data_IF_728867027436
#
_entry.id   IF_728867027436
#
_cell.length_a   1.000
_cell.length_b   1.000
_cell.length_c   1.000
_cell.angle_alpha   90.00
_cell.angle_beta   90.00
_cell.angle_gamma   90.00
#
_symmetry.space_group_name_H-M   'P 1'
#
loop_
_entity.id
_entity.type
_entity.pdbx_description
1 polymer ?
#
# COMPACT_ATOMS: atom_id res chain seq x y z
N UNK A 1 44.53 -40.09 33.36
CA UNK A 1 43.65 -39.26 34.24
C UNK A 1 44.00 -38.82 32.66
N UNK A 2 43.44 -39.22 31.67
CA UNK A 2 43.13 -38.90 30.01
C UNK A 2 43.04 -37.67 29.72
N UNK A 3 43.17 -36.70 29.09
CA UNK A 3 43.40 -35.55 28.41
C UNK A 3 42.44 -35.95 26.64
N UNK A 4 41.54 -35.56 26.61
CA UNK A 4 40.38 -35.85 25.60
C UNK A 4 40.77 -34.96 24.41
N UNK A 5 41.31 -35.15 23.20
CA UNK A 5 41.46 -33.97 22.15
C UNK A 5 40.11 -33.43 21.47
N UNK A 6 40.04 -32.20 20.94
CA UNK A 6 39.91 -31.03 20.54
C UNK A 6 38.32 -30.95 20.17
N UNK A 7 37.40 -30.03 20.77
CA UNK A 7 36.36 -29.49 20.20
C UNK A 7 36.93 -28.46 19.03
N UNK A 8 35.92 -28.53 18.02
CA UNK A 8 35.35 -27.79 16.82
C UNK A 8 34.78 -28.08 16.19
N UNK A 9 33.55 -28.96 16.58
CA UNK A 9 32.68 -29.28 15.04
C UNK A 9 32.71 -28.11 14.39
N UNK A 10 32.84 -27.80 12.83
CA UNK A 10 32.40 -27.53 11.81
C UNK A 10 31.17 -27.91 11.33
N UNK A 11 29.81 -27.10 10.92
CA UNK A 11 29.11 -27.45 9.89
C UNK A 11 27.89 -26.50 9.79
N UNK A 12 27.67 -24.92 9.12
CA UNK A 12 27.15 -24.49 8.90
C UNK A 12 25.85 -25.32 8.44
N UNK A 13 24.49 -24.46 8.65
CA UNK A 13 23.66 -24.62 8.27
C UNK A 13 22.69 -23.12 8.28
N UNK A 14 21.45 -22.85 7.65
CA UNK A 14 21.16 -21.75 7.07
C UNK A 14 20.07 -21.03 7.91
N UNK A 15 20.39 -19.77 8.14
CA UNK A 15 19.61 -19.22 8.57
C UNK A 15 18.36 -19.10 7.39
N UNK A 16 16.80 -19.72 7.70
CA UNK A 16 16.19 -19.36 6.87
C UNK A 16 15.03 -18.43 7.50
N UNK A 17 15.51 -17.12 7.31
CA UNK A 17 14.53 -16.09 7.65
C UNK A 17 13.04 -16.23 6.94
N UNK A 18 12.20 -16.58 7.86
CA UNK A 18 11.32 -16.55 7.84
C UNK A 18 10.65 -14.91 7.02
N UNK A 19 10.74 -15.10 5.31
CA UNK A 19 10.40 -13.78 4.67
C UNK A 19 9.12 -13.62 4.28
N UNK A 20 8.32 -13.84 5.22
CA UNK A 20 6.84 -13.47 5.05
C UNK A 20 6.36 -12.46 6.86
N UNK A 21 7.11 -12.28 7.35
CA UNK A 21 6.66 -11.54 8.93
C UNK A 21 7.61 -10.07 8.88
N UNK A 22 8.06 -9.27 7.87
CA UNK A 22 8.38 -8.13 8.74
C UNK A 22 6.87 -6.77 7.34
N UNK A 23 6.91 -7.25 6.20
CA UNK A 23 6.04 -6.51 5.93
C UNK A 23 4.54 -5.93 6.36
N UNK A 24 3.80 -6.40 7.56
CA UNK A 24 2.89 -5.74 8.01
C UNK A 24 2.22 -4.72 9.22
N UNK A 25 3.54 -4.57 9.44
CA UNK A 25 3.96 -3.34 9.97
C UNK A 25 5.14 -2.36 9.71
N UNK A 26 4.51 -1.32 8.46
CA UNK A 26 4.83 -0.34 8.21
C UNK A 26 5.75 0.04 7.49
N UNK A 27 6.62 -0.97 6.07
CA UNK A 27 7.52 -0.69 4.96
C UNK A 27 6.80 0.73 4.09
N UNK A 28 6.69 2.03 4.77
CA UNK A 28 6.40 3.38 4.49
C UNK A 28 7.70 3.63 3.14
N UNK A 29 6.43 3.42 1.84
CA UNK A 29 7.98 3.79 0.71
C UNK A 29 7.88 5.07 1.30
N UNK A 30 9.12 5.50 1.50
CA UNK A 30 9.85 6.61 1.15
C UNK A 30 10.08 7.54 0.51
N UNK A 31 9.57 6.97 -1.06
CA UNK A 31 9.15 7.82 -1.87
C UNK A 31 7.89 8.37 -2.11
N UNK A 32 8.39 10.07 -2.00
CA UNK A 32 7.29 11.23 -2.31
C UNK A 32 6.21 11.51 -3.30
N UNK A 33 6.66 10.30 -4.41
CA UNK A 33 6.52 10.66 -5.57
C UNK A 33 5.19 9.57 -5.93
N UNK A 34 3.87 9.95 -6.34
CA UNK A 34 3.04 8.99 -6.61
C UNK A 34 2.38 7.89 -5.46
N UNK A 35 2.36 8.75 -4.64
CA UNK A 35 1.30 7.95 -3.44
C UNK A 35 -0.08 7.82 -3.44
N UNK A 36 -0.19 5.98 -3.37
CA UNK A 36 -1.54 5.94 -3.02
C UNK A 36 -2.14 5.77 -1.49
N UNK A 37 -3.60 6.09 -1.08
CA UNK A 37 -4.40 5.82 -0.37
C UNK A 37 -4.92 4.49 -0.30
N UNK A 38 -4.90 3.47 0.28
CA UNK A 38 -5.67 2.51 0.64
C UNK A 38 -7.23 2.81 1.55
N UNK A 39 -8.31 2.89 0.08
CA UNK A 39 -9.51 2.99 1.05
C UNK A 39 -10.44 2.24 1.90
N UNK A 40 -9.13 1.34 2.03
CA UNK A 40 -10.00 0.11 3.09
C UNK A 40 -9.50 0.40 4.66
N UNK A 41 -7.70 -0.18 4.86
CA UNK A 41 -7.51 0.40 5.99
C UNK A 41 -6.48 1.41 6.24
N UNK A 42 -6.96 2.40 4.86
CA UNK A 42 -5.83 4.23 5.31
C UNK A 42 -4.81 3.80 5.10
N UNK A 43 -3.64 2.56 4.85
CA UNK A 43 -2.62 2.74 4.37
C UNK A 43 -2.00 4.18 3.46
N UNK A 44 -0.87 4.14 3.13
CA UNK A 44 -0.16 4.83 1.96
C UNK A 44 0.93 4.43 1.68
N UNK A 45 1.00 3.50 0.19
CA UNK A 45 1.90 2.70 -0.16
C UNK A 45 1.88 3.84 -1.92
N UNK A 46 3.31 3.74 -2.04
CA UNK A 46 3.81 4.09 -3.33
C UNK A 46 2.67 3.42 -4.43
N UNK A 47 2.55 3.58 -5.76
CA UNK A 47 1.94 2.80 -6.80
C UNK A 47 2.28 2.03 -7.41
N UNK A 48 1.63 1.18 -8.22
CA UNK A 48 2.30 -0.01 -9.20
C UNK A 48 3.22 0.30 -10.21
N UNK A 49 3.36 1.60 -10.26
CA UNK A 49 4.65 2.41 -11.31
C UNK A 49 5.94 2.88 -10.69
N UNK A 50 5.84 2.71 -9.29
CA UNK A 50 7.08 3.00 -8.31
C UNK A 50 7.61 1.75 -8.18
N UNK A 51 7.61 1.36 -6.87
CA UNK A 51 7.82 0.02 -6.61
C UNK A 51 6.82 -0.99 -6.26
N UNK A 52 5.47 -0.54 -6.67
CA UNK A 52 4.35 -1.50 -6.45
C UNK A 52 3.72 -1.96 -5.07
N UNK A 53 3.93 -1.30 -3.95
CA UNK A 53 3.41 -1.38 -2.18
C UNK A 53 2.07 -1.75 -2.71
N UNK A 54 1.62 -0.37 -3.07
CA UNK A 54 0.06 -0.40 -3.39
C UNK A 54 -0.97 -1.92 -4.07
N UNK A 55 0.11 -2.34 -4.93
CA UNK A 55 -0.43 -3.32 -5.66
C UNK A 55 -0.09 -5.00 -4.59
N UNK A 56 1.16 -4.90 -4.01
CA UNK A 56 1.57 -5.90 -3.14
C UNK A 56 0.68 -5.84 -2.18
N UNK A 57 0.08 -4.82 -1.48
CA UNK A 57 -0.97 -4.75 -0.16
C UNK A 57 -2.34 -5.31 -1.42
N UNK A 58 -2.76 -4.64 -1.93
CA UNK A 58 -4.09 -5.65 -2.38
C UNK A 58 -4.06 -6.98 -2.34
N UNK A 59 -2.78 -7.89 -3.26
CA UNK A 59 -2.97 -9.09 -3.30
C UNK A 59 -2.76 -9.63 -2.09
N UNK A 60 -2.50 -9.17 -0.97
CA UNK A 60 -2.61 -9.67 0.88
C UNK A 60 -3.53 -9.16 1.48
N UNK A 61 -4.11 -8.42 1.17
CA UNK A 61 -5.27 -8.10 1.72
C UNK A 61 -6.61 -7.95 1.01
N UNK A 62 -6.59 -8.25 0.01
CA UNK A 62 -7.61 -8.11 -0.85
C UNK A 62 -8.51 -6.90 -0.96
N UNK A 63 -7.55 -5.57 0.00
CA UNK A 63 -8.05 -3.95 -0.25
C UNK A 63 -8.10 -3.84 -1.87
N UNK A 64 -9.08 -3.77 -2.70
CA UNK A 64 -9.06 -3.14 -3.82
C UNK A 64 -9.67 -1.76 -4.15
N UNK A 65 -9.35 -1.05 -3.43
CA UNK A 65 -10.18 0.27 -3.51
C UNK A 65 -8.63 1.37 -3.08
N UNK A 66 -8.43 1.97 -4.22
CA UNK A 66 -7.45 3.00 -3.57
C UNK A 66 -7.27 4.62 -4.01
N UNK A 67 -7.46 5.53 -3.70
CA UNK A 67 -7.48 7.32 -3.87
C UNK A 67 -5.98 7.16 -4.14
N UNK A 68 -5.70 8.17 -5.19
CA UNK A 68 -4.27 8.82 -5.87
C UNK A 68 -4.07 10.60 -5.28
N UNK A 69 -3.13 10.70 -4.36
CA UNK A 69 -2.52 11.95 -4.18
C UNK A 69 -2.44 12.59 -5.45
N UNK A 70 -2.08 12.71 -6.26
CA UNK A 70 -1.20 13.01 -7.50
C UNK A 70 -2.39 13.86 -7.93
N UNK A 71 -3.63 12.64 -8.11
CA UNK A 71 -4.93 13.73 -8.90
C UNK A 71 -6.03 13.16 -8.19
N UNK A 72 -6.32 12.68 -7.18
CA UNK A 72 -7.61 12.01 -7.03
C UNK A 72 -8.42 11.14 -7.17
N UNK A 73 -7.85 10.57 -8.74
CA UNK A 73 -8.37 9.45 -9.12
C UNK A 73 -8.82 8.58 -7.90
N UNK A 74 -9.19 7.47 -8.38
CA UNK A 74 -9.72 6.24 -7.59
C UNK A 74 -9.71 5.10 -8.82
N UNK A 75 -8.92 4.18 -7.74
CA UNK A 75 -8.52 2.92 -8.79
C UNK A 75 -9.35 1.58 -8.18
N UNK A 76 -9.43 1.01 -8.86
CA UNK A 76 -9.90 -0.14 -8.25
C UNK A 76 -9.25 -1.87 -9.18
N UNK A 77 -8.56 -2.28 -8.22
CA UNK A 77 -7.67 -3.69 -8.15
C UNK A 77 -8.19 -4.69 -8.96
N UNK A 78 -9.58 -5.00 -8.49
CA UNK A 78 -10.67 -6.12 -8.67
C UNK A 78 -11.12 -5.73 -10.02
N UNK A 79 -11.55 -4.61 -10.28
CA UNK A 79 -11.81 -4.16 -11.91
C UNK A 79 -11.06 -3.97 -13.27
N UNK A 80 -9.55 -3.67 -11.93
CA UNK A 80 -8.73 -2.98 -13.29
C UNK A 80 -9.53 -1.78 -13.96
N UNK A 81 -9.97 -0.91 -13.05
CA UNK A 81 -10.19 0.23 -13.62
C UNK A 81 -10.59 1.53 -12.86
N UNK A 82 -10.47 2.47 -13.17
CA UNK A 82 -10.87 3.73 -12.63
C UNK A 82 -12.15 3.92 -12.43
N UNK A 83 -12.50 4.67 -11.18
CA UNK A 83 -14.07 4.63 -10.57
C UNK A 83 -14.28 5.43 -10.43
N UNK A 84 -15.63 6.51 -11.09
CA UNK A 84 -15.65 7.60 -11.10
C UNK A 84 -16.63 8.48 -9.91
N UNK A 85 -15.82 8.99 -8.36
CA UNK A 85 -16.58 9.28 -7.55
C UNK A 85 -17.20 10.50 -7.55
N UNK A 86 -17.58 11.00 -8.55
CA UNK A 86 -18.49 11.64 -9.01
C UNK A 86 -20.15 11.02 -9.31
N UNK A 87 -20.12 10.15 -10.06
CA UNK A 87 -21.25 8.93 -10.45
C UNK A 87 -21.29 8.56 -9.57
N UNK A 88 -20.23 7.79 -8.21
CA UNK A 88 -20.42 6.40 -7.36
C UNK A 88 -20.62 6.85 -6.00
N UNK A 89 -21.86 6.86 -5.87
CA UNK A 89 -22.48 7.68 -4.48
C UNK A 89 -21.74 7.50 -3.43
N UNK A 90 -20.92 6.21 -2.87
CA UNK A 90 -20.34 5.93 -1.99
C UNK A 90 -19.12 6.39 -1.80
N UNK A 91 -18.60 7.09 -2.93
CA UNK A 91 -17.01 7.37 -3.40
C UNK A 91 -16.97 8.78 -3.09
N UNK A 92 -18.12 9.55 -3.10
CA UNK A 92 -18.47 11.04 -3.03
C UNK A 92 -17.61 11.82 -1.85
N UNK A 93 -17.78 10.93 -0.57
CA UNK A 93 -17.56 11.58 0.62
C UNK A 93 -16.14 11.71 1.15
N UNK A 94 -15.59 10.49 0.46
CA UNK A 94 -13.82 10.34 0.42
C UNK A 94 -13.01 11.44 -0.66
N UNK A 95 -13.75 11.26 -1.85
CA UNK A 95 -13.46 12.35 -2.77
C UNK A 95 -13.51 13.73 -2.40
N UNK A 96 -14.42 13.87 -1.62
CA UNK A 96 -14.86 15.48 -1.01
C UNK A 96 -14.26 16.11 -0.36
N UNK A 97 -13.66 15.13 0.77
CA UNK A 97 -12.80 15.29 2.13
C UNK A 97 -11.03 15.31 1.34
N UNK A 98 -10.86 14.61 0.22
CA UNK A 98 -9.43 14.71 -0.25
C UNK A 98 -9.37 16.02 -0.78
N UNK A 99 -10.36 16.35 -2.03
CA UNK A 99 -10.16 17.80 -2.91
C UNK A 99 -10.16 18.84 -1.71
N UNK A 100 -11.07 18.80 -0.55
CA UNK A 100 -11.11 19.78 0.55
C UNK A 100 -9.42 19.69 1.04
N UNK A 101 -9.19 18.66 1.25
CA UNK A 101 -7.69 19.42 2.38
C UNK A 101 -6.72 19.22 1.01
N UNK A 102 -6.62 18.74 -0.41
CA UNK A 102 -5.63 19.06 -1.08
C UNK A 102 -5.90 20.65 -1.71
N UNK A 103 -6.63 21.51 -2.00
CA UNK A 103 -6.94 22.18 -2.52
C UNK A 103 -7.62 23.33 -1.58
N UNK A 104 -7.98 23.06 -0.35
CA UNK A 104 -8.77 24.39 0.27
C UNK A 104 -10.02 24.37 -0.07
N UNK A 105 -10.34 24.32 -0.27
CA UNK A 105 -12.21 23.85 -1.45
C UNK A 105 -13.11 23.28 -1.70
N UNK A 106 -14.05 23.13 -1.44
CA UNK A 106 -15.19 22.40 -2.25
C UNK A 106 -15.13 21.87 -3.44
N UNK A 107 -14.65 20.27 -4.38
CA UNK A 107 -15.11 20.36 -5.21
C UNK A 107 -15.97 20.87 -6.06
N UNK A 108 -15.96 20.78 -7.19
CA UNK A 108 -16.42 21.45 -8.71
C UNK A 108 -17.73 20.38 -8.68
N UNK A 109 -18.96 21.07 -9.05
CA UNK A 109 -20.31 20.24 -8.49
C UNK A 109 -20.37 19.19 -9.46
N UNK A 110 -20.97 18.01 -9.69
CA UNK A 110 -20.93 16.93 -10.69
C UNK A 110 -21.60 17.77 -11.65
N UNK A 111 -21.01 17.87 -13.10
CA UNK A 111 -21.72 17.94 -14.36
C UNK A 111 -23.37 17.15 -14.54
N UNK A 112 -24.32 17.31 -14.42
CA UNK A 112 -25.43 16.06 -14.51
C UNK A 112 -25.71 16.24 -16.10
#
# INVERSE_FOLDING_TARGET
>A
MSNVGPSSSSSSQPEVADETQDWILGAGCENPVENWLCLCCKEVMCSRFVNRHMLMHHQQTAHCLTLSYSDLSVWCFCCEAYLDAQVILQLRPVHQAAYILKFGEAPPLPQL
#
